data_IF_033615088021
#
_entry.id   IF_033615088021
#
_cell.length_a   1.000
_cell.length_b   1.000
_cell.length_c   1.000
_cell.angle_alpha   90.00
_cell.angle_beta   90.00
_cell.angle_gamma   90.00
#
_symmetry.space_group_name_H-M   'P 1'
#
loop_
_entity.id
_entity.type
_entity.pdbx_description
1 polymer ?
#
# COMPACT_ATOMS: atom_id res chain seq x y z
N UNK A 1 26.28 13.42 26.54
CA UNK A 1 25.09 14.63 26.79
C UNK A 1 25.39 15.41 25.84
N UNK A 2 24.53 15.29 25.38
CA UNK A 2 24.11 16.96 24.23
C UNK A 2 22.44 16.73 23.73
N UNK A 3 22.06 17.50 24.38
CA UNK A 3 20.25 17.46 24.51
C UNK A 3 20.26 18.32 23.19
N UNK A 4 18.96 17.94 22.31
CA UNK A 4 18.53 18.26 20.93
C UNK A 4 17.12 17.68 21.04
N UNK A 5 16.71 19.15 21.86
CA UNK A 5 15.32 19.45 21.84
C UNK A 5 14.70 20.02 20.45
N UNK A 6 14.25 19.11 19.60
CA UNK A 6 13.65 19.05 18.72
C UNK A 6 12.34 19.96 18.70
N UNK A 7 12.29 21.20 18.68
CA UNK A 7 10.52 21.85 18.86
C UNK A 7 9.53 20.80 18.41
N UNK A 8 8.89 20.52 19.08
CA UNK A 8 7.39 19.97 18.68
C UNK A 8 6.34 21.26 18.06
N UNK A 9 6.27 21.94 18.05
CA UNK A 9 5.68 22.81 17.22
C UNK A 9 5.44 22.61 15.53
N UNK A 10 5.48 21.97 15.46
CA UNK A 10 5.19 21.47 13.46
C UNK A 10 3.31 21.86 13.96
N UNK A 11 2.43 23.25 13.90
CA UNK A 11 1.35 23.75 13.59
C UNK A 11 1.21 22.68 12.38
N UNK A 12 -0.28 21.91 12.49
CA UNK A 12 -0.67 21.25 10.63
C UNK A 12 -0.84 22.23 10.31
N UNK A 13 -0.38 22.30 8.72
CA UNK A 13 -0.13 23.26 7.45
C UNK A 13 -2.02 23.55 7.20
N UNK A 14 -1.95 24.73 7.60
CA UNK A 14 -3.15 24.87 7.29
C UNK A 14 -3.46 25.85 5.75
N UNK A 15 -3.76 24.89 4.96
CA UNK A 15 -3.58 25.11 3.81
C UNK A 15 -3.89 24.27 2.44
N UNK A 16 -4.74 23.18 2.96
CA UNK A 16 -5.06 22.15 1.62
C UNK A 16 -6.83 22.40 1.04
N UNK A 17 -6.37 23.70 -0.02
CA UNK A 17 -7.17 24.38 -0.71
C UNK A 17 -7.86 23.62 -1.70
N UNK A 18 -8.83 23.77 -1.41
CA UNK A 18 -10.09 23.05 -2.48
C UNK A 18 -9.71 22.24 -4.13
N UNK A 19 -10.60 21.07 -4.02
CA UNK A 19 -10.88 20.42 -5.24
C UNK A 19 -9.46 20.42 -6.26
N UNK A 20 -8.92 19.39 -6.60
CA UNK A 20 -8.26 18.88 -7.64
C UNK A 20 -9.59 17.11 -7.76
N UNK A 21 -9.89 17.06 -8.56
CA UNK A 21 -10.69 16.06 -8.94
C UNK A 21 -9.72 14.37 -8.78
N UNK A 22 -9.77 13.23 -7.51
CA UNK A 22 -9.12 12.54 -7.71
C UNK A 22 -8.96 11.83 -9.23
N UNK A 23 -8.15 12.31 -9.89
CA UNK A 23 -7.84 11.46 -11.18
C UNK A 23 -7.12 9.85 -10.86
N UNK A 24 -7.57 8.92 -10.19
CA UNK A 24 -7.10 7.85 -10.09
C UNK A 24 -6.11 7.13 -11.57
N UNK A 25 -5.21 7.15 -11.70
CA UNK A 25 -4.71 6.42 -13.02
C UNK A 25 -4.12 7.92 -13.42
N UNK A 26 -2.83 7.80 -14.36
CA UNK A 26 -2.13 8.69 -15.04
C UNK A 26 -2.05 7.79 -16.33
N UNK A 27 -1.33 8.65 -16.90
CA UNK A 27 -0.77 8.34 -18.90
C UNK A 27 -0.47 6.87 -18.67
N UNK A 28 0.43 6.24 -17.68
CA UNK A 28 1.67 5.20 -17.65
C UNK A 28 0.89 3.96 -17.36
N UNK A 29 -0.70 3.79 -17.31
CA UNK A 29 -1.99 2.87 -17.36
C UNK A 29 -1.88 2.30 -18.08
N UNK A 30 -0.99 1.91 -19.08
CA UNK A 30 -1.17 1.13 -20.12
C UNK A 30 -1.29 -0.38 -19.85
N UNK A 31 -2.36 -0.69 -20.51
CA UNK A 31 -3.23 -1.77 -20.52
C UNK A 31 -2.20 -3.49 -21.10
N UNK A 32 -0.89 -2.74 -21.84
CA UNK A 32 0.08 -3.64 -22.07
C UNK A 32 1.07 -4.22 -21.40
N UNK A 33 1.02 -3.29 -20.37
CA UNK A 33 2.62 -3.75 -19.43
C UNK A 33 2.57 -4.43 -19.18
N UNK A 34 3.76 -5.40 -19.17
CA UNK A 34 3.71 -6.61 -18.43
C UNK A 34 5.06 -6.57 -17.54
N UNK A 35 4.82 -7.37 -16.26
CA UNK A 35 5.87 -7.09 -15.31
C UNK A 35 5.70 -8.77 -14.70
N UNK A 36 7.08 -9.01 -14.37
CA UNK A 36 7.07 -10.49 -13.76
C UNK A 36 7.13 -10.64 -12.11
N UNK A 37 8.40 -9.43 -11.75
CA UNK A 37 9.10 -9.33 -10.98
C UNK A 37 8.93 -7.68 -10.62
N UNK A 38 9.32 -7.55 -9.18
CA UNK A 38 9.23 -5.89 -8.77
C UNK A 38 10.90 -5.78 -8.92
N UNK A 39 11.21 -4.35 -9.78
CA UNK A 39 12.07 -4.12 -9.60
C UNK A 39 12.89 -3.45 -8.48
N UNK A 40 13.99 -2.47 -8.62
CA UNK A 40 14.58 -1.78 -7.87
C UNK A 40 13.88 -0.12 -7.37
N UNK A 41 12.96 0.57 -8.33
CA UNK A 41 12.37 1.37 -8.18
C UNK A 41 10.75 1.02 -8.04
N UNK A 42 10.09 0.11 -8.19
CA UNK A 42 9.06 -0.28 -7.73
C UNK A 42 9.44 -0.34 -6.26
N UNK A 43 10.46 -1.16 -5.70
CA UNK A 43 10.80 -1.22 -4.16
C UNK A 43 10.87 -0.07 -3.34
N UNK A 44 11.78 1.03 -3.94
CA UNK A 44 12.31 2.14 -3.34
C UNK A 44 10.65 2.88 -3.43
N UNK A 45 10.16 3.01 -4.27
CA UNK A 45 8.78 3.49 -4.21
C UNK A 45 7.90 2.90 -3.16
N UNK A 46 7.68 1.72 -2.61
CA UNK A 46 7.46 1.17 -1.78
C UNK A 46 7.72 1.55 -0.15
N UNK A 47 8.73 1.33 -0.08
CA UNK A 47 9.95 1.57 1.19
C UNK A 47 9.77 3.03 1.29
N UNK A 48 9.80 4.00 0.18
CA UNK A 48 9.92 5.20 0.52
C UNK A 48 8.69 6.03 0.64
N UNK A 49 7.33 5.66 0.84
CA UNK A 49 5.87 5.89 0.75
C UNK A 49 5.93 5.50 1.82
N UNK A 50 6.41 4.33 2.48
CA UNK A 50 6.08 3.52 3.76
C UNK A 50 7.02 4.53 4.73
N UNK A 51 7.80 5.38 4.72
CA UNK A 51 8.59 5.60 5.74
C UNK A 51 8.11 7.13 5.39
N UNK A 52 7.68 7.81 4.54
CA UNK A 52 7.17 9.28 4.30
C UNK A 52 5.83 9.59 5.08
N UNK A 53 4.98 8.08 4.99
CA UNK A 53 3.72 8.19 5.62
C UNK A 53 3.76 8.28 6.73
N UNK A 54 4.87 7.28 7.67
CA UNK A 54 5.32 7.79 9.29
C UNK A 54 5.93 8.77 9.31
N UNK A 55 6.72 9.88 8.83
CA UNK A 55 7.04 11.30 8.82
C UNK A 55 6.14 12.22 8.98
N UNK A 56 4.65 11.74 7.78
CA UNK A 56 3.50 12.52 8.25
C UNK A 56 2.36 12.41 9.37
N UNK A 57 2.86 11.03 10.18
CA UNK A 57 2.06 11.10 11.08
C UNK A 57 0.59 10.10 10.60
N UNK A 58 0.55 9.12 9.28
CA UNK A 58 0.21 8.79 8.47
C UNK A 58 0.46 7.16 8.40
N UNK A 59 0.77 6.65 9.04
CA UNK A 59 0.63 5.05 9.52
C UNK A 59 0.39 4.24 8.80
N UNK A 60 0.85 3.29 7.99
CA UNK A 60 0.24 2.20 7.64
C UNK A 60 -0.43 1.37 8.14
N UNK A 61 -1.83 1.83 9.13
CA UNK A 61 -1.74 0.81 10.35
C UNK A 61 -3.22 -0.55 9.80
N UNK A 62 -3.45 -0.74 8.31
CA UNK A 62 -4.07 -1.65 7.59
C UNK A 62 -3.24 -2.34 6.66
N UNK A 63 -3.46 -3.86 6.69
CA UNK A 63 -3.25 -4.53 5.82
C UNK A 63 -3.95 -5.35 4.77
N UNK A 64 -4.81 -5.25 3.81
CA UNK A 64 -6.04 -5.65 3.23
C UNK A 64 -5.74 -6.16 2.18
N UNK A 65 -5.82 -7.66 1.79
CA UNK A 65 -5.90 -8.71 0.61
C UNK A 65 -6.82 -8.67 -0.46
N UNK A 66 -6.84 -8.69 -1.30
CA UNK A 66 -7.97 -8.72 -2.63
C UNK A 66 -7.63 -9.70 -3.70
N UNK A 67 -8.68 -10.96 -3.58
CA UNK A 67 -7.89 -12.13 -4.12
C UNK A 67 -9.27 -11.92 -5.80
N UNK A 68 -8.49 -11.27 -6.90
CA UNK A 68 -9.23 -11.31 -8.22
C UNK A 68 -9.62 -12.20 -8.90
N UNK A 69 -8.52 -13.64 -8.86
CA UNK A 69 -9.02 -15.16 -9.14
C UNK A 69 -10.30 -15.25 -8.62
N UNK A 70 -10.48 -15.31 -7.14
CA UNK A 70 -11.89 -15.36 -6.43
C UNK A 70 -12.94 -15.32 -7.27
N UNK A 71 -13.36 -14.03 -7.74
CA UNK A 71 -13.74 -13.11 -8.70
C UNK A 71 -14.01 -13.37 -10.08
N UNK A 72 -13.57 -14.43 -10.32
CA UNK A 72 -13.42 -14.56 -12.31
C UNK A 72 -12.82 -13.60 -12.57
N UNK A 73 -12.05 -12.62 -12.10
CA UNK A 73 -11.56 -11.51 -13.17
C UNK A 73 -10.16 -11.70 -13.24
N UNK A 74 -10.07 -11.66 -14.41
CA UNK A 74 -8.42 -11.77 -15.58
C UNK A 74 -7.45 -10.61 -15.22
N UNK A 75 -6.80 -11.11 -15.11
CA UNK A 75 -5.19 -10.25 -14.29
C UNK A 75 -5.17 -8.67 -14.99
N UNK A 76 -5.74 -8.87 -16.53
CA UNK A 76 -5.80 -7.75 -17.23
C UNK A 76 -6.69 -6.64 -17.24
N UNK A 77 -7.77 -7.45 -16.09
CA UNK A 77 -9.02 -6.37 -15.67
C UNK A 77 -8.76 -5.60 -14.10
N UNK A 78 -8.21 -6.83 -13.48
CA UNK A 78 -7.81 -6.44 -11.69
C UNK A 78 -6.83 -5.17 -11.70
N UNK A 79 -6.29 -4.61 -12.39
CA UNK A 79 -5.93 -2.95 -12.01
C UNK A 79 -7.21 -2.21 -12.36
N UNK A 80 -8.26 -2.14 -13.37
CA UNK A 80 -9.29 -1.54 -13.24
C UNK A 80 -10.23 -1.49 -12.39
N UNK A 81 -10.50 -2.88 -11.55
CA UNK A 81 -11.31 -3.13 -10.39
C UNK A 81 -10.34 -2.43 -8.97
N UNK A 82 -9.09 -2.53 -9.03
CA UNK A 82 -8.85 -2.31 -7.62
C UNK A 82 -8.77 -0.50 -8.11
N UNK A 83 -8.74 0.12 -9.01
CA UNK A 83 -8.50 1.49 -9.01
C UNK A 83 -10.33 2.32 -8.79
N UNK A 84 -11.20 1.46 -8.93
CA UNK A 84 -12.71 1.99 -8.66
C UNK A 84 -12.78 1.44 -7.18
N UNK A 85 -12.31 0.78 -6.71
CA UNK A 85 -12.47 -0.08 -5.34
C UNK A 85 -11.70 1.28 -4.44
N UNK A 86 -10.26 1.71 -4.92
CA UNK A 86 -9.26 2.54 -4.23
C UNK A 86 -9.94 3.90 -3.85
N UNK A 87 -10.85 4.00 -5.46
CA UNK A 87 -11.67 5.34 -5.55
C UNK A 87 -13.14 5.70 -4.66
N UNK A 88 -13.61 4.27 -4.11
CA UNK A 88 -14.74 4.42 -3.19
C UNK A 88 -13.96 4.50 -2.01
N UNK A 89 -13.26 3.91 -1.88
CA UNK A 89 -12.37 3.90 -0.39
C UNK A 89 -12.29 5.46 -0.02
N UNK A 90 -11.51 6.07 -1.11
CA UNK A 90 -10.79 7.54 -0.61
C UNK A 90 -11.86 8.44 -0.96
N UNK A 91 -13.00 8.23 -2.02
CA UNK A 91 -14.38 8.96 -1.47
C UNK A 91 -15.10 9.00 -0.22
N UNK A 92 -15.17 7.56 0.53
CA UNK A 92 -15.50 7.82 1.77
C UNK A 92 -14.79 8.30 2.68
N UNK A 93 -13.36 8.09 2.38
CA UNK A 93 -12.43 8.26 4.13
C UNK A 93 -12.22 9.90 3.55
N UNK A 94 -12.38 10.88 2.12
CA UNK A 94 -12.57 12.00 1.85
C UNK A 94 -13.91 12.74 2.65
N UNK A 95 -14.90 11.62 2.45
CA UNK A 95 -16.12 12.50 2.72
C UNK A 95 -16.31 13.10 4.45
N UNK A 96 -15.31 11.98 5.24
CA UNK A 96 -15.25 11.75 6.65
C UNK A 96 -14.16 13.08 7.02
N UNK A 97 -13.76 14.06 5.68
CA UNK A 97 -12.90 15.27 6.41
C UNK A 97 -11.21 14.34 6.82
N UNK A 98 -10.89 13.30 6.03
CA UNK A 98 -9.74 12.44 6.44
C UNK A 98 -8.82 12.13 4.72
N UNK A 99 -7.83 11.95 5.16
CA UNK A 99 -7.24 11.49 3.51
C UNK A 99 -6.78 9.87 4.01
N UNK A 100 -6.60 9.58 2.22
CA UNK A 100 -6.91 7.81 2.35
C UNK A 100 -5.03 7.93 1.91
N UNK A 101 -4.48 7.28 2.78
CA UNK A 101 -2.51 7.06 2.51
C UNK A 101 -2.75 5.38 2.27
N UNK A 102 -2.33 5.07 0.96
CA UNK A 102 -1.72 3.79 0.86
C UNK A 102 -0.83 3.44 0.04
N UNK A 103 0.00 2.42 0.19
CA UNK A 103 0.86 1.41 -1.18
C UNK A 103 -0.17 0.31 -1.57
N UNK A 104 0.05 0.08 -2.46
CA UNK A 104 -0.52 -1.74 -2.91
C UNK A 104 0.57 -1.93 -4.13
N UNK A 105 0.30 -3.42 -4.29
CA UNK A 105 1.39 -4.43 -4.97
C UNK A 105 0.50 -5.54 -5.22
N UNK A 106 0.51 -5.88 -6.64
CA UNK A 106 -0.53 -6.67 -7.29
C UNK A 106 0.82 -7.88 -7.59
N UNK A 107 -0.07 -9.15 -7.38
CA UNK A 107 0.92 -10.04 -7.51
C UNK A 107 0.12 -11.05 -8.26
N UNK A 108 0.26 -11.93 -9.15
CA UNK A 108 -0.30 -13.05 -10.27
C UNK A 108 0.44 -14.45 -9.95
N UNK A 109 0.32 -15.19 -9.05
CA UNK A 109 1.25 -16.16 -8.43
C UNK A 109 0.15 -17.22 -9.32
N UNK A 110 0.51 -18.31 -9.84
CA UNK A 110 0.50 -19.59 -10.13
C UNK A 110 0.65 -20.48 -8.77
N UNK A 111 1.18 -20.27 -7.38
CA UNK A 111 1.12 -20.87 -6.29
C UNK A 111 -0.29 -21.19 -6.29
N UNK A 112 -0.18 -22.55 -6.08
CA UNK A 112 -1.23 -23.68 -5.79
C UNK A 112 -1.05 -23.60 -4.03
N UNK A 113 -2.56 -23.08 -3.68
CA UNK A 113 -2.43 -23.29 -2.04
C UNK A 113 -2.51 -24.60 -1.41
N UNK A 114 -2.73 -25.04 -0.38
CA UNK A 114 -2.78 -26.44 0.36
C UNK A 114 -4.22 -27.16 0.27
N UNK A 115 -5.07 -26.26 -0.56
CA UNK A 115 -6.73 -26.89 -0.94
C UNK A 115 -6.64 -27.41 -2.66
N UNK A 116 -5.10 -27.35 -3.23
CA UNK A 116 -4.91 -27.30 -4.95
C UNK A 116 -5.57 -25.84 -5.88
N UNK A 117 -5.97 -24.66 -4.97
CA UNK A 117 -6.55 -24.01 -5.91
C UNK A 117 -4.85 -22.87 -5.87
N UNK A 118 -5.21 -22.27 -7.71
CA UNK A 118 -4.18 -21.56 -7.73
C UNK A 118 -5.01 -19.79 -7.04
N UNK A 119 -3.73 -19.56 -6.65
CA UNK A 119 -3.98 -18.37 -5.79
C UNK A 119 -4.58 -16.97 -6.74
N UNK A 120 -3.79 -16.81 -7.95
CA UNK A 120 -4.23 -16.28 -9.40
C UNK A 120 -3.98 -14.33 -9.58
N UNK A 121 -4.33 -13.92 -9.69
CA UNK A 121 -4.53 -12.23 -9.66
C UNK A 121 -4.91 -11.81 -8.03
N UNK A 122 -4.13 -11.42 -7.42
CA UNK A 122 -3.87 -10.24 -6.63
C UNK A 122 -3.06 -8.84 -5.64
N UNK A 123 -3.91 -8.20 -4.88
CA UNK A 123 -3.06 -7.31 -4.20
C UNK A 123 -3.04 -7.23 -2.87
N UNK A 124 -2.19 -6.81 -2.35
CA UNK A 124 -1.54 -6.62 -1.15
C UNK A 124 -1.80 -5.26 -1.06
N UNK A 125 -2.38 -4.47 -0.09
CA UNK A 125 -2.58 -3.20 0.18
C UNK A 125 -2.27 -2.91 1.33
N UNK A 126 -1.25 -1.89 1.82
CA UNK A 126 -1.35 -1.41 3.23
C UNK A 126 -1.86 0.30 3.46
N UNK A 127 -2.47 0.33 4.02
CA UNK A 127 -3.21 1.24 4.01
C UNK A 127 -3.47 2.26 5.66
N UNK A 128 -3.80 3.43 5.37
CA UNK A 128 -3.84 3.99 7.02
C UNK A 128 -5.43 4.96 6.83
N UNK A 129 -5.99 3.88 7.44
CA UNK A 129 -7.11 3.88 7.79
C UNK A 129 -7.77 4.54 8.96
N UNK A 130 -7.92 5.88 9.42
CA UNK A 130 -8.58 6.12 10.20
C UNK A 130 -9.69 5.52 11.36
N UNK A 131 -9.35 5.55 12.44
CA UNK A 131 -10.33 5.08 13.71
C UNK A 131 -11.91 4.95 13.34
N UNK A 132 -12.36 6.46 13.27
CA UNK A 132 -13.23 6.98 13.01
C UNK A 132 -14.09 6.36 11.80
N UNK A 133 -13.44 6.07 10.55
CA UNK A 133 -13.88 5.75 9.41
C UNK A 133 -13.62 4.00 9.28
N UNK A 134 -13.14 3.15 10.12
CA UNK A 134 -13.23 1.88 10.30
C UNK A 134 -14.22 1.57 9.97
N UNK A 135 -15.28 1.29 10.71
CA UNK A 135 -16.38 1.33 11.03
C UNK A 135 -17.48 0.65 9.49
N UNK A 136 -17.59 1.64 9.09
CA UNK A 136 -18.44 2.56 7.97
C UNK A 136 -16.83 1.53 6.60
N UNK A 137 -16.00 1.77 6.42
CA UNK A 137 -14.99 0.74 5.73
C UNK A 137 -14.81 -0.37 5.68
N UNK A 138 -15.41 -1.09 6.81
CA UNK A 138 -15.70 -2.74 7.24
C UNK A 138 -17.07 -3.13 6.76
N UNK A 139 -18.14 -2.30 6.40
CA UNK A 139 -19.15 -2.21 6.25
C UNK A 139 -19.46 -2.06 4.51
N UNK A 140 -19.05 -1.43 4.08
CA UNK A 140 -18.74 -1.40 2.71
C UNK A 140 -17.76 -1.67 1.64
N UNK A 141 -16.71 -1.71 1.91
CA UNK A 141 -15.40 -2.34 1.52
C UNK A 141 -15.89 -3.72 0.40
N UNK A 142 -16.80 -4.18 0.63
CA UNK A 142 -17.47 -6.06 -0.11
C UNK A 142 -18.12 -5.30 -0.62
N UNK A 143 -19.34 -3.76 -0.70
CA UNK A 143 -20.48 -3.60 -1.68
C UNK A 143 -19.46 -3.16 -2.70
N UNK A 144 -18.16 -2.04 -2.20
CA UNK A 144 -17.46 -1.22 -3.11
C UNK A 144 -17.07 -2.51 -4.26
N UNK A 145 -16.35 -3.33 -3.72
CA UNK A 145 -15.69 -4.51 -4.50
C UNK A 145 -16.47 -5.12 -5.75
N UNK A 146 -17.64 -5.44 -5.07
CA UNK A 146 -18.65 -5.97 -5.86
C UNK A 146 -18.84 -5.36 -6.67
N UNK A 147 -19.25 -4.02 -6.47
CA UNK A 147 -19.93 -2.90 -7.68
C UNK A 147 -18.82 -2.97 -8.52
N UNK A 148 -17.06 -2.98 -8.54
CA UNK A 148 -16.51 -2.41 -8.91
C UNK A 148 -15.83 -3.34 -9.78
N UNK A 149 -16.31 -4.68 -9.29
CA UNK A 149 -16.17 -6.51 -10.69
C UNK A 149 -17.36 -6.54 -10.98
N UNK A 150 -18.38 -6.20 -10.71
CA UNK A 150 -19.61 -6.57 -11.67
C UNK A 150 -19.83 -8.00 -10.95
N UNK A 151 -19.38 -8.66 -9.98
CA UNK A 151 -19.55 -9.99 -9.78
C UNK A 151 -20.25 -10.33 -8.22
N UNK A 152 -20.24 -11.05 -7.38
CA UNK A 152 -20.67 -11.75 -6.05
C UNK A 152 -19.70 -11.96 -5.63
N UNK A 153 -19.45 -11.68 -4.48
CA UNK A 153 -18.43 -11.78 -3.28
C UNK A 153 -18.33 -13.12 -2.89
N UNK A 154 -17.55 -14.04 -2.59
CA UNK A 154 -17.32 -15.18 -2.54
C UNK A 154 -16.10 -14.75 -0.96
N UNK A 155 -16.34 -16.12 0.24
CA UNK A 155 -15.64 -16.00 1.44
C UNK A 155 -14.21 -15.85 1.02
N UNK A 156 -13.64 -15.14 2.08
CA UNK A 156 -11.66 -14.55 1.40
C UNK A 156 -11.50 -14.48 0.60
N UNK A 157 -12.28 -13.34 -0.37
CA UNK A 157 -12.34 -12.42 -1.35
C UNK A 157 -11.83 -11.47 -1.28
N UNK A 158 -11.90 -11.09 0.07
CA UNK A 158 -11.85 -9.45 0.75
C UNK A 158 -10.87 -10.02 2.23
N UNK A 159 -9.82 -9.43 2.78
CA UNK A 159 -10.09 -9.11 4.02
C UNK A 159 -8.60 -8.33 4.57
N UNK A 160 -9.41 -7.67 5.75
CA UNK A 160 -8.55 -6.75 6.30
C UNK A 160 -7.80 -7.24 7.37
N UNK A 161 -6.48 -6.89 7.64
CA UNK A 161 -5.80 -7.38 9.69
C UNK A 161 -5.62 -5.54 9.59
N UNK A 162 -5.04 -5.61 10.79
CA UNK A 162 -4.78 -4.79 11.76
C UNK A 162 -3.31 -4.86 11.39
N UNK A 163 -2.41 -3.90 11.35
CA UNK A 163 -0.71 -4.01 11.73
C UNK A 163 -0.54 -3.81 12.96
N UNK A 164 0.40 -4.56 13.59
CA UNK A 164 0.15 -4.69 15.09
C UNK A 164 1.35 -3.64 15.34
N UNK A 165 1.20 -2.88 16.50
CA UNK A 165 1.81 -1.37 16.83
C UNK A 165 1.30 -0.55 16.43
N UNK A 166 0.21 -0.45 15.33
CA UNK A 166 -0.48 0.71 14.43
C UNK A 166 -1.34 1.10 15.88
N UNK A 167 -1.25 2.50 16.36
CA UNK A 167 -2.00 3.27 16.84
C UNK A 167 -1.96 3.16 18.84
N UNK A 168 -0.49 2.25 18.53
CA UNK A 168 -0.04 2.10 20.40
C UNK A 168 0.02 3.39 20.95
N UNK A 169 -0.32 4.25 21.55
CA UNK A 169 -0.16 4.92 23.13
C UNK A 169 0.62 4.85 23.88
N UNK A 170 0.72 3.46 23.97
CA UNK A 170 0.66 2.78 25.38
C UNK A 170 2.67 2.25 25.53
N UNK A 171 3.61 3.10 25.24
CA UNK A 171 5.14 2.70 25.51
C UNK A 171 5.57 1.48 24.67
N UNK A 172 5.07 0.99 23.75
CA UNK A 172 5.51 -0.03 22.80
C UNK A 172 5.81 0.91 21.23
N UNK A 173 6.93 1.39 21.76
CA UNK A 173 7.66 2.40 21.08
C UNK A 173 8.81 0.79 19.95
N UNK A 174 9.17 1.39 18.62
CA UNK A 174 9.81 -0.02 18.32
C UNK A 174 8.50 -0.76 17.78
N UNK A 175 7.43 -1.47 18.19
CA UNK A 175 6.82 -2.85 18.03
C UNK A 175 6.26 -2.09 16.19
N UNK A 176 5.82 -0.85 15.78
CA UNK A 176 5.43 -0.63 14.85
C UNK A 176 6.35 -0.82 13.56
N UNK A 177 7.49 -0.45 14.13
CA UNK A 177 8.74 -0.52 13.05
C UNK A 177 9.27 -1.81 12.75
N UNK A 178 9.40 -2.75 13.58
CA UNK A 178 9.37 -3.57 13.71
C UNK A 178 8.30 -4.96 12.72
N UNK A 179 7.00 -4.88 13.04
CA UNK A 179 6.00 -5.31 12.49
C UNK A 179 5.79 -4.76 11.09
N UNK A 180 6.06 -2.90 11.25
CA UNK A 180 5.66 -2.56 9.64
C UNK A 180 6.52 -3.01 7.81
N UNK A 181 7.81 -3.05 8.82
CA UNK A 181 8.77 -3.72 8.56
C UNK A 181 8.69 -5.02 8.06
N UNK A 182 8.19 -5.86 8.57
CA UNK A 182 7.58 -7.36 8.10
C UNK A 182 6.94 -7.28 7.45
N UNK A 183 5.50 -6.36 7.17
CA UNK A 183 4.70 -6.10 6.32
C UNK A 183 4.59 -5.85 5.61
N UNK A 184 5.82 -4.82 5.01
CA UNK A 184 6.22 -4.31 4.05
C UNK A 184 7.36 -5.30 2.91
N UNK A 185 8.21 -6.11 4.30
CA UNK A 185 8.69 -7.24 3.51
C UNK A 185 7.96 -8.44 2.70
N UNK A 186 6.91 -8.20 3.33
CA UNK A 186 5.89 -9.21 2.53
C UNK A 186 5.07 -8.75 1.37
N UNK A 187 5.05 -7.36 1.41
CA UNK A 187 4.44 -7.29 0.27
C UNK A 187 5.36 -7.03 -0.99
N UNK A 188 6.66 -6.82 -0.54
CA UNK A 188 7.99 -7.26 -1.74
C UNK A 188 8.18 -8.00 -2.01
N UNK A 189 7.94 -9.52 -1.61
CA UNK A 189 8.42 -10.69 -1.54
C UNK A 189 9.26 -11.30 -3.35
N UNK A 190 8.09 -10.05 -4.01
CA UNK A 190 7.98 -10.92 -5.20
C UNK A 190 9.02 -9.82 -6.06
N UNK A 191 9.96 -9.35 -5.49
CA UNK A 191 11.57 -8.90 -5.69
C UNK A 191 12.21 -9.67 -6.72
N UNK A 192 13.33 -9.22 -7.51
CA UNK A 192 14.61 -9.86 -7.92
C UNK A 192 15.45 -10.41 -6.97
N UNK A 193 15.76 -11.33 -7.50
CA UNK A 193 16.85 -12.32 -6.53
C UNK A 193 17.86 -11.46 -5.80
N UNK A 194 18.47 -10.69 -6.79
CA UNK A 194 19.84 -9.98 -6.83
C UNK A 194 19.44 -8.95 -5.76
N UNK A 195 18.78 -8.05 -6.25
CA UNK A 195 18.16 -7.02 -5.07
C UNK A 195 17.44 -7.39 -3.92
N UNK A 196 16.81 -8.92 -3.83
CA UNK A 196 16.44 -9.31 -2.57
C UNK A 196 17.80 -9.52 -1.80
N UNK A 197 18.62 -10.07 -2.40
CA UNK A 197 19.80 -10.61 -1.51
C UNK A 197 20.36 -8.97 -0.88
N UNK A 198 20.93 -7.78 -1.62
CA UNK A 198 21.24 -6.66 -1.36
C UNK A 198 20.53 -5.35 -0.55
N UNK A 199 18.53 -6.67 -0.39
CA UNK A 199 18.50 -5.49 0.82
C UNK A 199 17.86 -6.43 1.79
N UNK A 200 18.62 -7.91 2.53
CA UNK A 200 18.34 -8.79 3.57
C UNK A 200 17.41 -9.48 3.26
N UNK A 201 16.53 -9.45 2.38
CA UNK A 201 15.37 -10.42 2.24
C UNK A 201 15.88 -11.47 2.04
N UNK A 202 15.20 -12.53 3.38
CA UNK A 202 15.13 -14.07 2.77
C UNK A 202 14.43 -14.95 2.47
N UNK A 203 13.36 -14.07 1.97
CA UNK A 203 12.22 -14.93 1.30
C UNK A 203 11.80 -14.15 -0.02
N UNK A 204 12.05 -14.48 -1.08
CA UNK A 204 11.88 -14.17 -2.57
C UNK A 204 10.97 -14.84 -2.67
N UNK A 205 9.95 -15.23 -3.62
CA UNK A 205 8.78 -15.85 -4.33
C UNK A 205 8.40 -14.66 -5.48
N UNK A 206 8.11 -15.82 -6.55
CA UNK A 206 7.86 -15.60 -7.85
C UNK A 206 6.92 -14.57 -7.75
N UNK A 207 7.10 -13.05 -8.11
CA UNK A 207 5.65 -12.35 -8.17
C UNK A 207 4.84 -12.95 -9.33
N UNK A 208 5.00 -13.55 -10.49
CA UNK A 208 4.28 -14.31 -11.22
C UNK A 208 3.89 -12.76 -12.28
N UNK A 209 3.28 -12.94 -13.60
CA UNK A 209 3.05 -12.32 -14.87
C UNK A 209 1.69 -11.42 -14.21
N UNK A 210 2.14 -10.09 -14.49
CA UNK A 210 0.80 -8.98 -14.11
C UNK A 210 1.06 -8.38 -15.41
N UNK A 211 -0.03 -8.19 -15.81
CA UNK A 211 -0.72 -7.01 -16.67
C UNK A 211 -0.67 -5.72 -16.15
N UNK A 212 -0.40 -4.59 -17.22
CA UNK A 212 -0.83 -3.07 -16.22
C UNK A 212 0.14 -2.64 -15.21
N UNK A 213 0.02 -2.25 -14.17
CA UNK A 213 0.76 -1.40 -13.07
C UNK A 213 0.36 -2.89 -12.25
N UNK A 214 1.87 -2.86 -12.03
CA UNK A 214 1.83 -4.05 -10.74
C UNK A 214 2.23 -3.25 -9.39
N UNK A 215 2.46 -2.00 -9.06
CA UNK A 215 2.86 -1.57 -8.12
C UNK A 215 2.13 0.25 -7.94
N UNK A 216 1.42 0.60 -6.82
CA UNK A 216 1.33 2.07 -6.77
C UNK A 216 1.26 3.05 -5.03
N UNK A 217 0.87 4.13 -5.13
CA UNK A 217 1.15 4.74 -4.00
C UNK A 217 -0.46 5.76 -4.33
N UNK A 218 -0.76 6.61 -2.85
CA UNK A 218 -1.53 7.36 -3.33
C UNK A 218 -0.96 8.65 -3.16
N UNK A 219 -1.40 9.94 -3.82
CA UNK A 219 -0.40 11.04 -4.25
C UNK A 219 0.19 12.02 -3.12
N UNK A 220 -0.19 11.78 -2.43
CA UNK A 220 0.45 12.12 -0.81
C UNK A 220 2.02 11.68 -0.08
N UNK A 221 1.75 10.50 -0.54
CA UNK A 221 2.81 9.85 -0.37
C UNK A 221 4.03 9.18 -1.26
N UNK A 222 3.52 9.44 -2.82
CA UNK A 222 4.03 9.07 -3.67
C UNK A 222 5.43 9.61 -4.11
N UNK A 223 6.29 9.17 -4.83
CA UNK A 223 7.33 10.04 -5.38
C UNK A 223 7.69 11.34 -5.69
N UNK A 224 6.40 11.87 -5.82
CA UNK A 224 6.90 13.37 -6.01
C UNK A 224 6.19 14.35 -5.06
N UNK A 225 5.61 13.32 -3.68
CA UNK A 225 5.13 14.25 -2.46
C UNK A 225 6.58 14.49 -1.56
N UNK A 226 7.15 13.71 -1.33
CA UNK A 226 8.58 13.39 -0.84
C UNK A 226 9.21 14.20 -0.74
N UNK A 227 9.56 14.46 -2.82
CA UNK A 227 11.03 14.88 -3.68
C UNK A 227 10.51 16.30 -3.27
N UNK A 228 9.25 16.74 -3.32
CA UNK A 228 8.69 18.17 -3.16
C UNK A 228 9.20 18.43 -1.54
N UNK A 229 9.02 17.43 -0.58
CA UNK A 229 9.00 17.91 0.53
C UNK A 229 11.08 17.80 1.03
N UNK A 230 11.68 17.58 -0.05
CA UNK A 230 13.41 17.55 -0.25
C UNK A 230 13.63 16.09 0.17
N UNK A 231 13.20 15.18 0.36
CA UNK A 231 13.69 13.73 0.44
C UNK A 231 13.93 13.38 -0.64
N UNK A 232 15.23 13.28 -0.89
CA UNK A 232 15.73 11.54 -2.03
C UNK A 232 16.16 10.56 -1.81
N UNK A 233 16.76 9.81 -2.19
CA UNK A 233 16.73 8.55 -2.61
C UNK A 233 18.02 7.99 -1.28
N UNK A 234 18.92 8.99 -0.99
CA UNK A 234 19.86 9.21 -0.01
C UNK A 234 19.61 9.27 1.24
N UNK A 235 18.69 10.30 1.60
CA UNK A 235 18.17 10.56 2.69
C UNK A 235 17.62 9.56 3.52
N UNK A 236 16.67 8.59 2.34
CA UNK A 236 15.92 7.62 2.65
C UNK A 236 16.47 6.08 3.27
N UNK A 237 17.93 6.43 2.47
CA UNK A 237 18.68 5.18 2.79
C UNK A 237 19.59 5.74 4.39
N UNK A 238 20.20 7.09 4.84
CA UNK A 238 20.49 7.12 5.73
C UNK A 238 18.99 7.11 6.89
N UNK A 239 18.11 7.10 6.90
CA UNK A 239 16.62 7.17 7.86
C UNK A 239 16.51 5.43 7.87
N UNK A 240 16.85 4.17 6.67
CA UNK A 240 16.63 3.15 7.23
C UNK A 240 17.95 2.92 7.80
N UNK A 241 19.28 3.18 8.13
CA UNK A 241 20.56 3.13 8.50
C UNK A 241 20.58 3.53 9.99
N UNK A 242 19.97 4.16 10.28
CA UNK A 242 19.29 4.30 11.85
C UNK A 242 18.01 3.61 12.76
N UNK A 243 17.57 3.01 11.90
CA UNK A 243 16.31 2.24 11.88
C UNK A 243 16.45 0.92 11.76
#
# INVERSE_FOLDING_TARGET
MVCAIVDNNISCPAGFNKRQGNKWGGARNDKGRVSKILNEYHVETILGAALFSKYLGLELNRSITIHFGKLGIDDCKAGKVLTAWLKSLGDYISKNGKILTCVWVRENGQYVDDKGIVKGSHVHILAHIPNECLQGVKQRQGKWLSKAAGARLTAGTIFGRKVKGASSHNGLEGLYEANSGNVIRYIIKGVDSGLAAKMGLVKVKDGGRVIGKRCGTTQNIGRKAWQRAGWDMDFLKAVKAES
#
